data_IF_121877397604
#
_entry.id   IF_121877397604
#
_cell.length_a   1.000
_cell.length_b   1.000
_cell.length_c   1.000
_cell.angle_alpha   90.00
_cell.angle_beta   90.00
_cell.angle_gamma   90.00
#
_symmetry.space_group_name_H-M   'P 1'
#
loop_
_entity.id
_entity.type
_entity.pdbx_description
1 polymer ?
#
# COMPACT_ATOMS: atom_id res chain seq x y z
N UNK A 1 -24.10 4.77 -24.40
CA UNK A 1 -23.27 4.96 -23.43
C UNK A 1 -22.38 3.95 -22.76
N UNK A 2 -20.86 3.33 -22.78
CA UNK A 2 -20.50 2.72 -22.30
C UNK A 2 -20.17 2.40 -21.20
N UNK A 3 -21.09 1.53 -20.18
CA UNK A 3 -21.43 1.51 -18.38
C UNK A 3 -19.99 1.74 -18.07
N UNK A 4 -19.89 2.59 -17.04
CA UNK A 4 -18.23 2.63 -16.99
C UNK A 4 -18.14 1.62 -15.93
N UNK A 5 -16.95 0.96 -16.12
CA UNK A 5 -16.33 -0.15 -15.38
C UNK A 5 -16.55 -0.16 -13.99
N UNK A 6 -16.16 0.66 -13.47
CA UNK A 6 -16.25 0.63 -11.66
C UNK A 6 -17.24 2.35 -11.60
N UNK A 7 -18.04 2.05 -10.00
CA UNK A 7 -18.47 2.96 -9.88
C UNK A 7 -18.02 3.98 -9.04
N UNK A 8 -17.17 3.85 -8.03
CA UNK A 8 -15.92 4.29 -7.30
C UNK A 8 -14.33 3.98 -7.42
N UNK A 9 -13.87 5.61 -6.95
CA UNK A 9 -12.33 5.07 -7.41
C UNK A 9 -11.70 5.62 -6.29
N UNK A 10 -10.52 5.03 -5.83
CA UNK A 10 -9.71 5.29 -4.77
C UNK A 10 -7.90 5.46 -5.39
N UNK A 11 -7.36 6.78 -4.68
CA UNK A 11 -6.17 6.33 -5.34
C UNK A 11 -5.37 7.16 -4.23
N UNK A 12 -4.40 6.52 -3.71
CA UNK A 12 -3.64 6.43 -2.67
C UNK A 12 -2.13 6.89 -3.26
N UNK A 13 -1.87 8.13 -2.42
CA UNK A 13 -0.15 8.52 -2.50
C UNK A 13 0.23 8.33 -1.42
N UNK A 14 1.42 7.17 -1.42
CA UNK A 14 1.65 6.46 -0.44
C UNK A 14 2.82 7.35 0.33
N UNK A 15 3.07 7.14 1.77
CA UNK A 15 4.30 8.05 2.13
C UNK A 15 5.40 7.27 3.09
N UNK A 16 6.78 7.01 2.76
CA UNK A 16 7.59 6.59 3.53
C UNK A 16 8.14 7.23 4.93
N UNK A 17 7.58 7.96 5.44
CA UNK A 17 7.64 9.02 6.69
C UNK A 17 7.76 8.03 7.80
N UNK A 18 9.17 8.28 8.52
CA UNK A 18 8.94 7.49 9.91
C UNK A 18 8.26 8.19 10.70
N UNK A 19 7.57 9.19 10.58
CA UNK A 19 6.76 9.39 11.88
C UNK A 19 5.50 10.41 11.00
N UNK A 20 4.68 10.47 12.10
CA UNK A 20 3.29 11.02 11.89
C UNK A 20 3.44 12.42 10.83
N UNK A 21 3.21 12.69 10.07
CA UNK A 21 3.20 13.92 8.44
C UNK A 21 1.98 14.03 7.80
N UNK A 22 1.34 15.16 7.76
CA UNK A 22 0.29 16.06 6.68
C UNK A 22 1.14 16.64 5.93
N UNK A 23 0.29 17.00 5.06
CA UNK A 23 0.92 18.41 4.19
C UNK A 23 1.73 17.46 3.03
N UNK A 24 2.39 18.44 2.88
CA UNK A 24 3.50 17.94 1.78
C UNK A 24 4.37 16.57 1.84
N UNK A 25 4.40 15.75 1.56
CA UNK A 25 5.34 14.53 1.33
C UNK A 25 4.58 13.61 2.58
N UNK A 26 3.45 13.46 2.33
CA UNK A 26 2.88 12.54 3.13
C UNK A 26 1.75 12.05 2.72
N UNK A 27 1.17 10.91 2.87
CA UNK A 27 -0.28 10.32 2.46
C UNK A 27 -1.15 11.00 2.20
N UNK A 28 -1.71 10.76 1.19
CA UNK A 28 -3.08 11.55 0.31
C UNK A 28 -3.52 9.89 0.12
N UNK A 29 -4.99 10.51 0.05
CA UNK A 29 -6.08 9.59 -0.05
C UNK A 29 -7.11 9.94 -0.99
N UNK A 30 -7.04 9.99 -2.11
CA UNK A 30 -8.59 10.76 -2.83
C UNK A 30 -9.24 9.68 -3.67
N UNK A 31 -10.45 10.11 -2.67
CA UNK A 31 -12.14 9.19 -2.74
C UNK A 31 -13.00 9.48 -3.90
N UNK A 32 -13.12 8.97 -5.21
CA UNK A 32 -14.14 9.50 -6.06
C UNK A 32 -15.26 8.85 -6.27
N UNK A 33 -16.75 9.02 -5.54
CA UNK A 33 -17.56 7.84 -5.47
C UNK A 33 -18.77 8.19 -5.50
N UNK A 34 -19.96 7.79 -6.11
CA UNK A 34 -21.30 8.77 -5.70
C UNK A 34 -22.18 9.35 -4.92
N UNK A 35 -22.00 10.58 -5.23
CA UNK A 35 -23.31 11.00 -3.98
C UNK A 35 -24.59 10.71 -3.38
N UNK A 36 -25.37 10.99 -2.94
CA UNK A 36 -26.70 10.84 -2.54
C UNK A 36 -27.94 11.32 -3.38
N UNK A 37 -26.93 12.42 -4.55
CA UNK A 37 -27.63 12.89 -5.88
C UNK A 37 -27.31 12.07 -6.79
N UNK A 38 -26.53 10.83 -7.12
CA UNK A 38 -25.90 10.11 -8.23
C UNK A 38 -25.22 10.60 -8.75
N UNK A 39 -24.47 11.70 -8.54
CA UNK A 39 -23.57 12.65 -9.00
C UNK A 39 -22.22 11.80 -8.41
N UNK A 40 -20.59 11.95 -9.11
CA UNK A 40 -19.65 11.65 -9.12
C UNK A 40 -19.38 12.83 -8.07
N UNK A 41 -18.56 12.46 -6.98
CA UNK A 41 -18.12 13.73 -5.89
C UNK A 41 -16.45 13.06 -5.51
N UNK A 42 -15.76 13.91 -5.52
CA UNK A 42 -14.66 13.64 -5.10
C UNK A 42 -14.40 14.17 -3.27
N UNK A 43 -13.48 13.58 -2.75
CA UNK A 43 -12.63 14.10 -1.38
C UNK A 43 -11.46 13.36 -1.35
N UNK A 44 -10.46 14.49 -0.86
CA UNK A 44 -9.37 14.42 -0.58
C UNK A 44 -9.19 13.81 1.22
N UNK A 45 -8.56 12.86 1.34
CA UNK A 45 -7.98 13.07 2.98
C UNK A 45 -6.52 12.79 3.08
N UNK A 46 -5.69 13.49 3.73
CA UNK A 46 -4.43 13.64 4.40
C UNK A 46 -4.62 13.04 5.84
N UNK A 47 -4.17 11.51 5.93
CA UNK A 47 -4.12 10.78 7.03
C UNK A 47 -2.71 10.65 7.92
N UNK A 48 -2.44 11.36 9.24
CA UNK A 48 -0.87 11.68 9.50
C UNK A 48 -0.34 10.46 9.68
N UNK A 49 -0.46 8.89 9.46
CA UNK A 49 -0.15 7.83 9.88
C UNK A 49 -0.84 6.61 8.94
N UNK A 50 0.41 5.69 8.40
CA UNK A 50 -0.46 4.22 7.88
C UNK A 50 -1.07 3.39 8.31
N UNK A 51 -1.14 3.44 9.70
CA UNK A 51 -2.58 3.04 10.57
C UNK A 51 -3.74 3.55 10.23
N UNK A 52 -3.71 5.03 10.74
CA UNK A 52 -4.83 6.20 10.20
C UNK A 52 -5.45 5.55 8.55
N UNK A 53 -4.33 5.75 7.17
CA UNK A 53 -4.87 5.64 6.23
C UNK A 53 -5.90 4.38 5.48
N UNK A 54 -4.97 3.33 7.16
CA UNK A 54 -5.43 2.03 6.04
C UNK A 54 -7.02 1.67 7.25
N UNK A 55 -6.80 2.00 7.79
CA UNK A 55 -8.52 2.49 8.73
C UNK A 55 -9.72 3.08 7.82
N UNK A 56 -9.07 4.32 7.08
CA UNK A 56 -9.15 5.02 6.37
C UNK A 56 -10.32 3.98 4.95
N UNK A 57 -9.02 2.94 4.35
CA UNK A 57 -9.45 2.77 3.46
C UNK A 57 -9.97 1.49 3.46
N UNK A 58 -10.26 0.72 4.78
CA UNK A 58 -11.19 -0.36 5.53
C UNK A 58 -12.22 0.14 5.78
N UNK A 59 -12.94 1.23 5.95
CA UNK A 59 -14.11 1.72 6.17
C UNK A 59 -14.48 1.90 4.76
N UNK A 60 -13.67 2.78 3.70
CA UNK A 60 -14.10 3.58 2.48
C UNK A 60 -14.61 2.07 1.67
N UNK A 61 -13.41 0.89 1.77
CA UNK A 61 -14.04 -0.15 0.92
C UNK A 61 -15.21 -1.10 1.74
N UNK A 62 -15.77 -1.23 2.86
CA UNK A 62 -16.60 -2.01 3.39
C UNK A 62 -17.79 -1.18 3.38
N UNK A 63 -18.15 0.82 3.19
CA UNK A 63 -18.80 0.91 2.58
C UNK A 63 -19.32 0.59 1.28
N UNK A 64 -18.31 0.33 0.40
CA UNK A 64 -18.73 0.30 -1.27
C UNK A 64 -18.83 -0.85 -1.40
N UNK A 65 -18.23 -1.98 -0.86
CA UNK A 65 -18.87 -3.07 -0.80
C UNK A 65 -20.25 -3.56 -0.46
N UNK A 66 -20.76 -3.32 0.41
CA UNK A 66 -22.04 -3.69 1.23
C UNK A 66 -23.38 -3.11 -0.24
N UNK A 67 -22.61 -1.63 -0.90
CA UNK A 67 -23.57 -1.28 -1.97
C UNK A 67 -23.33 -2.23 -2.85
N UNK A 68 -22.84 -3.09 -3.56
CA UNK A 68 -21.84 -3.73 -4.59
C UNK A 68 -21.40 -3.19 -5.99
N UNK A 69 -20.89 -1.79 -5.08
CA UNK A 69 -20.06 -1.45 -5.80
C UNK A 69 -18.49 -1.81 -6.24
N UNK A 70 -18.33 -2.15 -7.48
CA UNK A 70 -17.11 -2.13 -8.16
C UNK A 70 -16.16 -1.11 -8.06
N UNK A 71 -14.86 -1.28 -6.99
CA UNK A 71 -14.21 -0.26 -6.66
C UNK A 71 -12.91 -0.69 -7.30
N UNK A 72 -12.15 0.72 -8.14
CA UNK A 72 -10.79 0.62 -8.64
C UNK A 72 -9.90 1.51 -7.56
N UNK A 73 -9.11 0.44 -6.58
CA UNK A 73 -7.93 0.90 -6.00
C UNK A 73 -6.59 1.21 -6.33
N UNK A 74 -6.23 2.40 -6.52
CA UNK A 74 -4.58 2.75 -7.17
C UNK A 74 -3.83 2.97 -5.56
N UNK A 75 -2.17 2.63 -6.19
CA UNK A 75 -1.55 3.07 -5.12
C UNK A 75 0.07 3.43 -6.29
N UNK A 76 0.49 4.56 -5.35
CA UNK A 76 1.76 4.94 -5.83
C UNK A 76 3.51 4.06 -5.93
N UNK A 77 2.66 3.12 -4.89
CA UNK A 77 4.28 2.11 -4.55
C UNK A 77 4.46 0.63 -5.46
N UNK A 78 5.49 0.60 -5.70
CA UNK A 78 5.34 -1.23 -6.72
C UNK A 78 4.85 -2.12 -6.15
N UNK A 79 3.83 -3.03 -6.56
CA UNK A 79 3.20 -3.89 -5.81
C UNK A 79 4.24 -5.61 -5.72
N UNK A 80 5.12 -5.63 -6.28
CA UNK A 80 6.06 -6.59 -6.23
C UNK A 80 7.57 -6.29 -6.36
N UNK A 81 8.31 -7.52 -5.94
CA UNK A 81 9.87 -7.09 -6.10
C UNK A 81 10.23 -7.95 -7.67
N UNK A 82 11.82 -7.71 -7.72
CA UNK A 82 12.09 -7.96 -9.16
C UNK A 82 12.37 -9.21 -9.83
N UNK A 83 12.41 -10.05 -10.63
CA UNK A 83 12.41 -11.31 -10.35
C UNK A 83 13.27 -11.80 -10.50
N UNK A 84 13.45 -13.30 -9.84
CA UNK A 84 14.83 -13.74 -8.86
C UNK A 84 14.28 -13.31 -7.71
N UNK A 85 14.13 -12.84 -7.06
CA UNK A 85 14.36 -12.44 -5.55
C UNK A 85 13.88 -13.42 -4.34
N UNK A 86 12.63 -13.65 -4.95
CA UNK A 86 12.32 -14.86 -4.05
C UNK A 86 13.38 -16.43 -4.08
N UNK A 87 13.49 -16.70 -4.89
CA UNK A 87 14.87 -17.50 -5.57
C UNK A 87 16.25 -17.45 -4.75
N UNK A 88 16.59 -16.32 -4.66
CA UNK A 88 18.15 -15.62 -4.27
C UNK A 88 17.87 -15.67 -2.72
N UNK A 89 16.54 -15.35 -2.38
CA UNK A 89 16.36 -15.09 -0.59
C UNK A 89 15.89 -16.93 -0.23
N UNK A 90 16.42 -17.81 -1.18
CA UNK A 90 15.82 -19.42 -1.29
C UNK A 90 14.27 -19.24 -0.75
N UNK A 91 13.57 -18.80 -0.66
CA UNK A 91 11.49 -18.79 -0.15
C UNK A 91 11.03 -20.03 -0.86
N UNK A 92 10.23 -20.60 -0.28
CA UNK A 92 9.54 -21.96 -0.81
C UNK A 92 8.17 -21.58 -1.64
N UNK A 93 7.61 -21.51 -2.76
CA UNK A 93 6.27 -21.74 -2.74
C UNK A 93 6.28 -20.65 -4.16
N UNK A 94 4.84 -20.00 -4.48
CA UNK A 94 5.47 -19.09 -5.26
C UNK A 94 5.75 -18.25 -4.33
N UNK A 95 6.60 -17.37 -6.00
CA UNK A 95 6.90 -16.43 -5.64
C UNK A 95 7.08 -14.97 -5.10
N UNK A 96 5.89 -14.86 -5.76
CA UNK A 96 5.05 -13.46 -5.43
C UNK A 96 4.54 -13.75 -3.52
N UNK A 97 4.08 -14.44 -3.58
CA UNK A 97 2.94 -15.05 -1.96
C UNK A 97 4.25 -14.92 -1.24
N UNK A 98 5.31 -15.70 -1.68
CA UNK A 98 6.50 -16.04 -0.49
C UNK A 98 7.41 -14.93 -0.16
N UNK A 99 6.93 -13.93 -0.90
CA UNK A 99 7.75 -12.78 -0.91
C UNK A 99 6.90 -11.71 -0.04
N UNK A 100 5.86 -11.67 -0.31
CA UNK A 100 4.63 -10.94 0.58
C UNK A 100 4.44 -11.06 1.90
N UNK A 101 4.71 -12.59 2.51
CA UNK A 101 4.63 -13.22 3.90
C UNK A 101 6.13 -13.21 4.06
N UNK A 102 7.49 -13.18 3.51
CA UNK A 102 8.65 -12.65 3.95
C UNK A 102 8.67 -11.58 4.79
N UNK A 103 8.09 -10.24 3.90
CA UNK A 103 7.80 -9.17 4.33
C UNK A 103 6.68 -8.45 5.43
N UNK A 104 6.07 -9.04 5.16
CA UNK A 104 4.89 -8.63 6.29
C UNK A 104 5.41 -9.75 7.49
N UNK A 105 6.05 -10.45 7.86
CA UNK A 105 6.74 -11.09 8.48
C UNK A 105 8.33 -10.52 9.55
N UNK A 106 8.89 -9.89 8.82
CA UNK A 106 9.95 -9.35 8.89
C UNK A 106 9.98 -7.71 9.29
N UNK A 107 9.11 -6.44 8.56
CA UNK A 107 8.87 -5.41 8.70
C UNK A 107 7.92 -5.11 9.93
N UNK A 108 8.44 -4.34 10.91
CA UNK A 108 7.70 -4.47 12.16
C UNK A 108 7.04 -2.38 12.26
N UNK A 109 6.07 -2.44 11.45
CA UNK A 109 5.70 -0.87 11.21
C UNK A 109 4.48 -0.65 12.39
N UNK A 110 4.83 0.15 12.61
CA UNK A 110 4.38 0.99 14.48
C UNK A 110 3.09 1.72 13.94
N UNK A 111 2.43 2.57 14.69
CA UNK A 111 1.07 3.35 14.42
C UNK A 111 1.88 4.44 14.79
N UNK A 112 3.04 4.85 14.22
CA UNK A 112 3.53 6.44 14.89
C UNK A 112 4.68 6.31 13.30
N UNK A 113 4.54 5.47 12.65
CA UNK A 113 4.85 5.58 11.04
C UNK A 113 6.92 4.96 11.33
N UNK A 114 6.88 4.77 12.84
CA UNK A 114 8.39 4.24 13.00
C UNK A 114 8.57 2.81 12.22
N UNK A 115 9.37 2.14 11.99
CA UNK A 115 9.93 1.17 10.98
C UNK A 115 11.00 0.57 11.57
N UNK A 116 11.44 -0.50 11.07
CA UNK A 116 12.61 -1.39 10.45
C UNK A 116 12.43 -2.07 9.22
N UNK A 117 12.31 -1.19 8.59
CA UNK A 117 12.90 -1.21 6.89
C UNK A 117 14.01 -1.44 6.27
N UNK A 118 14.85 -0.70 7.04
CA UNK A 118 16.54 -0.51 6.25
C UNK A 118 17.15 -1.89 7.03
N UNK A 119 16.80 -1.90 8.53
CA UNK A 119 17.09 -3.29 8.96
C UNK A 119 17.08 -4.57 8.18
N UNK A 120 15.54 -4.26 7.46
CA UNK A 120 14.98 -5.25 6.95
C UNK A 120 15.56 -5.59 5.02
N UNK A 121 15.83 -4.49 4.38
CA UNK A 121 16.40 -3.95 3.05
C UNK A 121 17.97 -4.85 3.62
N UNK A 122 18.58 -4.34 4.47
CA UNK A 122 19.96 -5.17 4.96
C UNK A 122 20.31 -6.50 4.78
N UNK A 123 19.19 -7.03 5.52
CA UNK A 123 19.51 -8.48 5.43
C UNK A 123 19.14 -9.09 4.49
N UNK A 124 17.92 -8.73 4.00
CA UNK A 124 17.57 -9.12 2.27
C UNK A 124 18.91 -9.26 2.06
N UNK A 125 20.00 -8.04 1.43
CA UNK A 125 21.23 -8.02 1.02
C UNK A 125 22.06 -8.92 1.27
N UNK A 126 22.24 -9.35 2.46
CA UNK A 126 23.42 -10.35 3.25
C UNK A 126 22.45 -11.50 2.34
N UNK A 127 21.19 -11.72 2.40
CA UNK A 127 21.25 -12.98 2.42
C UNK A 127 21.20 -13.60 0.77
N UNK A 128 20.99 -12.44 -0.05
CA UNK A 128 20.78 -12.51 -1.73
C UNK A 128 22.48 -12.40 -2.29
N UNK A 129 23.30 -11.66 -1.67
CA UNK A 129 24.25 -11.62 -2.29
C UNK A 129 25.54 -11.73 -1.04
N UNK A 130 25.42 -11.25 0.02
CA UNK A 130 26.17 -11.11 1.09
C UNK A 130 27.47 -9.71 1.15
N UNK A 131 26.24 -8.59 0.04
CA UNK A 131 26.85 -7.30 0.17
C UNK A 131 25.45 -6.42 0.69
N UNK A 132 26.39 -5.06 0.56
CA UNK A 132 24.97 -4.27 0.75
C UNK A 132 24.05 -3.68 -0.37
N UNK A 133 23.80 -4.52 -1.35
CA UNK A 133 23.20 -4.45 -2.34
C UNK A 133 21.99 -5.71 -2.41
N UNK A 134 20.94 -5.41 -2.90
CA UNK A 134 20.49 -4.03 -4.29
C UNK A 134 19.73 -3.50 -3.12
N UNK A 135 19.26 -3.58 -2.53
CA UNK A 135 18.23 -2.85 -1.96
C UNK A 135 19.09 -1.42 -0.76
N UNK A 136 18.62 -0.54 -0.82
CA UNK A 136 18.65 0.72 0.23
C UNK A 136 17.76 1.43 1.03
#
# INVERSE_FOLDING_TARGET
>A
MNPRLFQAYIMVDWSAASKPTTGADSIWVGVMKRNVRFQMAFEAHNPPTRAEAEKLLDAQLAELSRKDERVLVGFDFPLGFPRGTAAALKLEGAPWRALLDFVAKEVKDKPDNSNNRFQVGAKMNRLMTGEAFPFW
#
